data_IF_928170625099
#
_entry.id   IF_928170625099
#
_cell.length_a   1.000
_cell.length_b   1.000
_cell.length_c   1.000
_cell.angle_alpha   90.00
_cell.angle_beta   90.00
_cell.angle_gamma   90.00
#
_symmetry.space_group_name_H-M   'P 1'
#
loop_
_entity.id
_entity.type
_entity.pdbx_description
1 polymer ?
#
# COMPACT_ATOMS: atom_id res chain seq x y z
N UNK A 1 -53.21 -0.31 -13.26
CA UNK A 1 -51.89 -0.85 -13.17
C UNK A 1 -50.64 0.24 -12.75
N UNK A 2 -50.16 -0.03 -11.84
CA UNK A 2 -49.38 0.67 -10.76
C UNK A 2 -48.21 0.82 -11.81
N UNK A 3 -47.01 1.99 -11.79
CA UNK A 3 -45.59 1.46 -12.69
C UNK A 3 -44.79 0.76 -11.74
N UNK A 4 -44.43 -0.50 -12.38
CA UNK A 4 -42.92 -0.92 -11.96
C UNK A 4 -41.79 -0.36 -11.69
N UNK A 5 -41.81 0.31 -10.13
CA UNK A 5 -40.25 1.36 -9.97
C UNK A 5 -39.33 0.06 -9.70
N UNK A 6 -38.40 -0.01 -10.75
CA UNK A 6 -37.09 -1.01 -10.83
C UNK A 6 -35.78 -0.72 -10.08
N UNK A 7 -35.74 0.50 -9.35
CA UNK A 7 -35.09 1.08 -9.19
C UNK A 7 -35.22 0.88 -7.40
N UNK A 8 -34.84 0.08 -6.49
CA UNK A 8 -35.12 0.35 -5.29
C UNK A 8 -34.61 1.21 -4.59
N UNK A 9 -33.31 2.23 -4.98
CA UNK A 9 -32.58 3.25 -4.13
C UNK A 9 -33.78 4.35 -4.46
N UNK A 10 -34.63 4.31 -5.42
CA UNK A 10 -35.85 5.45 -5.73
C UNK A 10 -37.08 5.06 -4.75
N UNK A 11 -37.59 3.62 -4.55
CA UNK A 11 -38.38 3.80 -3.25
C UNK A 11 -37.78 4.20 -1.95
N UNK A 12 -36.72 3.87 -1.56
CA UNK A 12 -36.17 4.01 -0.28
C UNK A 12 -36.33 5.70 -0.16
N UNK A 13 -35.90 6.27 -1.17
CA UNK A 13 -35.65 8.13 -1.04
C UNK A 13 -37.30 8.59 -1.17
N UNK A 14 -37.78 7.90 -2.06
CA UNK A 14 -39.31 8.22 -1.92
C UNK A 14 -40.09 7.97 -0.14
N UNK A 15 -39.83 6.97 0.11
CA UNK A 15 -39.97 6.78 1.91
C UNK A 15 -39.69 7.73 2.36
N UNK A 16 -38.21 8.43 2.64
CA UNK A 16 -37.34 9.29 3.03
C UNK A 16 -37.77 10.76 2.73
N UNK A 17 -38.82 10.88 1.68
CA UNK A 17 -39.41 11.88 1.60
C UNK A 17 -40.56 12.72 1.84
N UNK A 18 -41.45 11.23 2.04
CA UNK A 18 -42.98 11.62 2.03
C UNK A 18 -43.54 10.48 3.61
N UNK A 19 -42.79 9.80 4.05
CA UNK A 19 -42.98 8.97 4.95
C UNK A 19 -41.95 8.35 6.01
N UNK A 20 -41.16 9.21 6.09
CA UNK A 20 -39.75 8.89 6.69
C UNK A 20 -40.04 8.40 8.04
N UNK A 21 -40.89 9.53 9.00
CA UNK A 21 -41.46 9.09 10.14
C UNK A 21 -42.09 7.32 10.56
N UNK A 22 -43.23 7.51 10.18
CA UNK A 22 -43.85 6.14 9.51
C UNK A 22 -43.18 4.94 9.12
N UNK A 23 -41.79 5.21 8.18
CA UNK A 23 -41.16 3.86 8.08
C UNK A 23 -39.83 3.89 9.12
N UNK A 24 -39.32 4.58 9.48
CA UNK A 24 -38.58 4.79 10.75
C UNK A 24 -39.34 3.74 12.28
N UNK A 25 -40.56 3.79 12.49
CA UNK A 25 -41.01 3.57 13.39
C UNK A 25 -41.54 1.90 13.03
N UNK A 26 -41.90 1.69 11.65
CA UNK A 26 -41.94 0.13 11.00
C UNK A 26 -40.86 -0.69 11.55
N UNK A 27 -39.36 -0.01 10.47
CA UNK A 27 -38.58 -0.96 11.09
C UNK A 27 -37.95 -1.13 12.13
N UNK A 28 -37.89 -0.06 13.27
CA UNK A 28 -37.75 -0.57 14.66
C UNK A 28 -39.02 -1.73 15.52
N UNK A 29 -40.18 -1.34 14.72
CA UNK A 29 -40.73 -2.59 15.29
C UNK A 29 -40.78 -4.08 14.97
N UNK A 30 -39.94 -3.92 14.05
CA UNK A 30 -39.96 -4.93 12.66
C UNK A 30 -38.06 -5.66 12.96
N UNK A 31 -37.51 -5.09 13.74
CA UNK A 31 -36.18 -5.46 14.09
C UNK A 31 -35.44 -5.49 12.71
N UNK A 32 -35.59 -4.13 11.79
CA UNK A 32 -35.25 -4.31 10.38
C UNK A 32 -34.06 -3.15 10.83
N UNK A 33 -33.15 -2.91 9.75
CA UNK A 33 -32.00 -1.81 9.88
C UNK A 33 -32.67 -0.34 8.71
N UNK A 34 -32.66 0.29 9.13
CA UNK A 34 -33.33 1.23 8.08
C UNK A 34 -32.14 1.67 7.24
N UNK A 35 -33.05 1.68 6.07
CA UNK A 35 -31.98 2.27 4.40
C UNK A 35 -32.52 3.44 3.88
N UNK A 36 -33.17 4.36 4.88
CA UNK A 36 -33.29 5.51 3.91
C UNK A 36 -32.12 6.28 3.76
N UNK A 37 -31.67 7.25 2.98
CA UNK A 37 -30.32 7.61 2.75
C UNK A 37 -30.07 8.58 3.94
N UNK A 38 -30.59 9.09 5.06
CA UNK A 38 -30.76 9.91 5.71
C UNK A 38 -30.02 9.60 7.13
N UNK A 39 -30.71 8.15 7.20
CA UNK A 39 -30.33 7.44 8.33
C UNK A 39 -28.96 6.21 8.46
N UNK A 40 -28.78 6.11 6.77
CA UNK A 40 -27.62 5.61 6.43
C UNK A 40 -26.55 6.79 6.52
N UNK A 41 -26.48 8.30 6.12
CA UNK A 41 -25.36 9.24 5.89
C UNK A 41 -25.23 9.41 8.00
N UNK A 42 -26.33 9.21 8.84
CA UNK A 42 -26.49 9.82 9.93
C UNK A 42 -25.03 8.67 10.81
N UNK A 43 -25.84 7.47 10.22
CA UNK A 43 -24.52 6.48 10.84
C UNK A 43 -23.03 6.09 10.36
N UNK A 44 -22.90 6.31 9.17
CA UNK A 44 -21.36 6.89 8.86
C UNK A 44 -20.80 7.62 9.14
N UNK A 45 -21.63 8.97 9.80
CA UNK A 45 -20.75 9.96 10.32
C UNK A 45 -20.54 9.20 11.99
N UNK A 46 -21.92 8.76 12.30
CA UNK A 46 -21.33 7.95 14.10
C UNK A 46 -20.00 6.98 13.33
N UNK A 47 -20.04 6.09 12.87
CA UNK A 47 -18.88 5.67 12.89
C UNK A 47 -17.92 6.36 12.07
N UNK A 48 -17.56 7.44 11.42
CA UNK A 48 -16.65 8.18 11.04
C UNK A 48 -16.02 8.60 12.06
N UNK A 49 -17.37 9.31 13.15
CA UNK A 49 -16.71 9.78 14.07
C UNK A 49 -16.22 8.82 15.31
N UNK A 50 -16.65 7.18 15.47
CA UNK A 50 -15.97 6.33 16.39
C UNK A 50 -14.72 5.84 15.37
N UNK A 51 -14.30 5.96 14.25
CA UNK A 51 -12.75 5.38 13.58
C UNK A 51 -12.46 6.93 14.38
N UNK A 52 -11.97 7.73 14.05
CA UNK A 52 -11.46 9.41 14.40
C UNK A 52 -11.30 8.70 16.08
N UNK A 53 -11.71 7.58 16.99
CA UNK A 53 -11.46 7.27 18.49
C UNK A 53 -10.65 5.60 18.13
N UNK A 54 -10.41 5.48 16.79
CA UNK A 54 -9.37 4.30 16.56
C UNK A 54 -8.27 4.61 17.02
N UNK A 55 -7.60 4.53 18.29
CA UNK A 55 -6.23 4.12 18.71
C UNK A 55 -5.10 3.75 17.50
N UNK A 56 -4.09 5.00 17.23
CA UNK A 56 -3.22 4.34 16.57
C UNK A 56 -2.47 3.27 17.38
N UNK A 57 -2.03 1.86 16.47
CA UNK A 57 -1.54 0.65 17.01
C UNK A 57 -0.17 1.31 17.38
N UNK A 58 -0.25 1.80 17.80
CA UNK A 58 1.58 2.34 18.22
C UNK A 58 1.82 1.97 19.63
N UNK A 59 1.07 1.42 20.30
CA UNK A 59 1.27 0.55 21.42
C UNK A 59 1.59 -0.67 21.35
N UNK A 60 1.64 -1.46 20.04
CA UNK A 60 2.46 -2.72 19.58
C UNK A 60 3.08 -2.74 18.82
N UNK A 61 2.95 -1.64 17.83
CA UNK A 61 3.44 -1.59 16.82
C UNK A 61 5.52 -1.66 16.85
N UNK A 62 5.77 -2.46 17.19
CA UNK A 62 7.41 -2.82 17.26
C UNK A 62 8.15 -2.06 15.75
N UNK A 63 8.71 -1.21 15.52
CA UNK A 63 9.48 -0.45 14.42
C UNK A 63 10.11 -1.97 13.57
N UNK A 64 9.51 -2.64 13.05
CA UNK A 64 10.22 -3.70 11.73
C UNK A 64 11.45 -2.37 11.50
N UNK A 65 12.86 -3.58 11.85
CA UNK A 65 14.16 -2.96 11.08
C UNK A 65 13.76 -2.31 9.84
N UNK A 66 14.19 -1.73 8.92
CA UNK A 66 13.76 -1.10 7.56
C UNK A 66 14.73 -2.55 7.32
N UNK A 67 13.59 -3.06 6.35
CA UNK A 67 14.63 -4.25 5.69
C UNK A 67 14.84 -3.58 4.32
N UNK A 68 16.31 -4.36 4.27
CA UNK A 68 17.30 -3.62 3.45
C UNK A 68 16.51 -3.71 2.01
N UNK A 69 16.41 -2.60 1.39
CA UNK A 69 15.51 -2.21 0.28
C UNK A 69 17.07 -2.96 -0.98
N UNK A 70 16.40 -3.69 -1.37
CA UNK A 70 17.24 -4.61 -2.52
C UNK A 70 16.63 -4.13 -3.54
N UNK A 71 17.69 -3.15 -4.20
CA UNK A 71 17.48 -1.86 -5.09
C UNK A 71 17.63 -3.24 -6.47
N UNK A 72 15.97 -3.55 -7.26
CA UNK A 72 16.22 -4.19 -8.44
C UNK A 72 17.33 -4.21 -9.24
N UNK A 73 17.82 -4.75 -9.64
CA UNK A 73 19.31 -4.83 -11.22
C UNK A 73 18.38 -4.44 -12.08
N UNK A 74 18.81 -3.28 -12.89
CA UNK A 74 19.36 -2.91 -14.11
C UNK A 74 20.40 -2.48 -14.64
N UNK A 75 20.42 -2.72 -15.66
CA UNK A 75 21.93 -2.62 -16.75
C UNK A 75 22.06 -0.83 -16.55
N UNK A 76 20.76 -0.10 -16.55
CA UNK A 76 21.39 0.99 -16.51
C UNK A 76 21.91 1.21 -15.29
N UNK A 77 21.53 1.10 -14.19
CA UNK A 77 21.76 1.65 -12.84
C UNK A 77 23.43 0.80 -12.33
N UNK A 78 23.33 -0.35 -13.09
CA UNK A 78 24.76 -1.26 -12.89
C UNK A 78 25.83 -0.10 -13.99
N UNK A 79 25.01 -0.36 -15.02
CA UNK A 79 26.40 1.03 -16.12
C UNK A 79 26.51 2.11 -15.32
N UNK A 80 25.69 2.73 -14.88
CA UNK A 80 25.92 4.35 -14.18
C UNK A 80 26.94 4.01 -12.81
N UNK A 81 26.43 3.29 -11.99
CA UNK A 81 26.98 3.01 -10.84
C UNK A 81 29.18 2.27 -11.21
N UNK A 82 28.80 1.58 -12.11
CA UNK A 82 30.01 1.57 -12.54
C UNK A 82 31.29 2.33 -13.59
N UNK A 83 30.29 3.30 -13.54
CA UNK A 83 31.33 4.79 -14.66
C UNK A 83 31.49 5.67 -13.14
N UNK A 84 30.68 5.70 -11.95
CA UNK A 84 30.83 6.34 -11.01
C UNK A 84 32.21 5.86 -10.22
N UNK A 85 32.01 4.41 -9.99
CA UNK A 85 33.26 3.76 -9.52
C UNK A 85 34.69 3.98 -10.11
N UNK A 86 34.18 4.13 -11.55
CA UNK A 86 36.03 4.64 -12.78
C UNK A 86 36.36 5.81 -12.24
N UNK A 87 35.03 6.70 -12.28
CA UNK A 87 35.34 8.28 -12.11
C UNK A 87 36.25 8.21 -10.63
N UNK A 88 35.82 8.00 -9.57
CA UNK A 88 35.70 8.32 -8.63
C UNK A 88 37.13 7.38 -8.12
N UNK A 89 37.59 6.00 -8.36
CA UNK A 89 38.65 5.53 -8.56
C UNK A 89 39.75 5.81 -9.41
N UNK A 90 39.55 6.65 -10.36
CA UNK A 90 40.82 6.98 -11.63
C UNK A 90 41.38 5.65 -12.05
N UNK A 91 39.90 5.06 -12.48
CA UNK A 91 40.46 3.45 -13.20
C UNK A 91 40.04 3.58 -14.98
N UNK A 92 41.02 3.20 -15.42
CA UNK A 92 40.77 3.14 -17.49
C UNK A 92 39.80 2.50 -17.32
N UNK A 93 38.80 2.41 -18.77
CA UNK A 93 37.93 1.88 -18.94
C UNK A 93 37.88 0.47 -19.01
N UNK A 94 38.94 -0.16 -19.57
CA UNK A 94 39.91 -1.21 -19.63
C UNK A 94 39.26 -1.86 -18.15
N UNK A 95 39.22 -1.42 -17.10
CA UNK A 95 39.04 -2.03 -15.66
C UNK A 95 37.62 -3.16 -15.85
N UNK A 96 36.68 -2.64 -16.74
CA UNK A 96 35.53 -3.46 -16.67
C UNK A 96 35.53 -4.43 -17.87
N UNK A 97 36.68 -4.32 -18.71
CA UNK A 97 36.87 -5.84 -19.52
C UNK A 97 37.63 -6.44 -19.15
N UNK A 98 38.53 -6.07 -17.42
CA UNK A 98 39.79 -7.40 -17.17
C UNK A 98 38.56 -8.69 -16.33
N UNK A 99 39.54 -9.97 -16.67
CA UNK A 99 38.60 -11.16 -16.21
C UNK A 99 38.38 -11.41 -14.49
N UNK A 100 39.12 -10.81 -13.79
CA UNK A 100 38.64 -10.66 -12.69
C UNK A 100 38.00 -10.16 -12.27
N UNK A 101 37.56 -8.61 -12.80
CA UNK A 101 36.29 -7.97 -12.18
C UNK A 101 34.92 -8.75 -13.19
N UNK A 102 35.38 -9.20 -14.51
CA UNK A 102 33.74 -10.20 -14.68
C UNK A 102 33.96 -11.10 -14.29
N UNK A 103 34.73 -12.14 -12.91
CA UNK A 103 34.28 -13.30 -12.26
C UNK A 103 33.99 -12.55 -10.87
N UNK A 104 34.60 -11.40 -10.46
CA UNK A 104 33.67 -10.85 -8.93
C UNK A 104 32.04 -10.38 -9.47
N UNK A 105 31.83 -9.92 -10.69
CA UNK A 105 30.35 -9.44 -11.06
C UNK A 105 29.56 -11.52 -11.48
N UNK A 106 30.05 -12.06 -11.71
CA UNK A 106 29.68 -12.98 -11.94
C UNK A 106 29.13 -13.67 -10.61
N UNK A 107 29.99 -14.05 -9.46
CA UNK A 107 29.84 -14.58 -8.70
C UNK A 107 29.03 -13.57 -7.42
N UNK A 108 29.13 -12.42 -8.09
CA UNK A 108 28.18 -11.06 -7.42
C UNK A 108 26.63 -11.76 -7.55
N UNK A 109 25.88 -11.86 -8.80
CA UNK A 109 25.38 -11.97 -8.95
C UNK A 109 24.28 -13.22 -9.10
N UNK A 110 25.34 -14.26 -8.89
CA UNK A 110 24.66 -15.50 -8.35
C UNK A 110 24.78 -15.42 -6.55
N UNK A 111 24.20 -14.37 -6.32
CA UNK A 111 24.01 -14.89 -4.40
C UNK A 111 22.52 -14.37 -4.58
N UNK A 112 22.33 -15.54 -3.27
CA UNK A 112 20.77 -15.45 -3.16
C UNK A 112 20.38 -14.52 -1.88
N UNK A 113 21.92 -14.35 -0.86
CA UNK A 113 21.61 -13.90 0.53
C UNK A 113 22.47 -12.91 0.04
N UNK A 114 21.95 -11.42 -0.87
CA UNK A 114 23.65 -10.19 -0.98
C UNK A 114 24.81 -10.64 -0.92
N UNK A 115 25.55 -9.81 -1.04
CA UNK A 115 27.19 -9.98 -0.85
C UNK A 115 27.88 -9.18 0.17
N UNK A 116 28.79 -10.05 1.49
CA UNK A 116 29.40 -8.92 2.16
C UNK A 116 30.64 -8.71 1.28
N UNK A 117 30.52 -7.01 1.37
CA UNK A 117 32.03 -6.62 0.42
C UNK A 117 33.37 -6.79 1.59
N UNK A 118 34.22 -7.45 1.65
CA UNK A 118 35.43 -7.37 2.62
C UNK A 118 36.09 -6.23 2.75
N UNK A 119 35.92 -5.72 3.72
CA UNK A 119 37.02 -4.13 4.43
C UNK A 119 37.97 -4.34 4.86
N UNK A 120 38.71 -3.33 4.39
CA UNK A 120 40.31 -2.81 4.27
C UNK A 120 41.11 -3.78 5.50
N UNK A 121 40.26 -4.08 6.38
CA UNK A 121 41.00 -4.74 7.61
C UNK A 121 40.84 -6.50 7.81
N UNK A 122 40.37 -6.97 6.36
CA UNK A 122 40.35 -8.10 6.21
C UNK A 122 41.20 -9.21 5.61
N UNK A 123 42.73 -8.75 5.60
CA UNK A 123 43.48 -9.05 4.81
C UNK A 123 44.83 -8.58 5.90
#
# INVERSE_FOLDING_TARGET
>A
MPPFVSDISTLHRHLGLKHEYAYQQWAKANDFKSMIPKDVADRKNAEATAIGEQGTINDHAVPLEPKPRIIPYSDELFQQAAIEWLVETDQPIAALEHPKFRNMINVAARATNGIKIPGCKAT
#
